data_IF_045979098615
#
_entry.id   IF_045979098615
#
_cell.length_a   1.000
_cell.length_b   1.000
_cell.length_c   1.000
_cell.angle_alpha   90.00
_cell.angle_beta   90.00
_cell.angle_gamma   90.00
#
_symmetry.space_group_name_H-M   'P 1'
#
loop_
_entity.id
_entity.type
_entity.pdbx_description
1 polymer ?
#
# COMPACT_ATOMS: atom_id res chain seq x y z
N UNK A 1 -12.69 20.74 -3.95
CA UNK A 1 -11.39 19.86 -4.93
C UNK A 1 -12.11 18.76 -4.98
N UNK A 2 -12.01 18.41 -6.56
CA UNK A 2 -12.56 16.51 -6.25
C UNK A 2 -11.59 15.56 -7.28
N UNK A 3 -11.62 14.48 -6.86
CA UNK A 3 -10.62 13.40 -7.62
C UNK A 3 -11.42 14.07 -9.22
N UNK A 4 -9.86 13.80 -10.16
CA UNK A 4 -9.82 14.13 -11.33
C UNK A 4 -10.90 12.75 -11.59
N UNK A 5 -11.14 12.85 -12.91
CA UNK A 5 -12.09 11.94 -13.26
C UNK A 5 -11.24 11.01 -14.56
N UNK A 6 -9.83 11.36 -14.66
CA UNK A 6 -8.91 10.51 -15.34
C UNK A 6 -8.28 9.63 -14.08
N UNK A 7 -8.65 10.10 -12.82
CA UNK A 7 -8.02 8.88 -11.83
C UNK A 7 -9.02 8.32 -10.68
N UNK A 8 -9.73 8.28 -11.15
CA UNK A 8 -11.33 7.15 -10.58
C UNK A 8 -11.24 6.07 -11.04
N UNK A 9 -10.12 5.76 -11.76
CA UNK A 9 -9.78 4.38 -12.50
C UNK A 9 -8.75 3.66 -10.89
N UNK A 10 -8.24 4.40 -10.65
CA UNK A 10 -7.30 4.26 -9.69
C UNK A 10 -7.78 4.02 -8.06
N UNK A 11 -8.75 5.72 -7.64
CA UNK A 11 -8.68 6.41 -6.52
C UNK A 11 -10.15 6.55 -6.58
N UNK A 12 -11.00 6.51 -5.15
CA UNK A 12 -12.26 6.60 -4.96
C UNK A 12 -13.08 7.96 -5.31
N UNK A 13 -13.93 8.28 -6.18
CA UNK A 13 -14.46 9.52 -6.05
C UNK A 13 -14.60 10.03 -4.50
N UNK A 14 -14.17 11.24 -4.81
CA UNK A 14 -14.40 12.29 -3.11
C UNK A 14 -14.45 13.80 -3.67
N UNK A 15 -14.87 14.48 -2.80
CA UNK A 15 -14.31 16.08 -3.02
C UNK A 15 -13.94 16.27 -1.63
N UNK A 16 -13.59 17.35 -1.13
CA UNK A 16 -12.95 18.19 -0.08
C UNK A 16 -12.80 19.78 -0.18
N UNK A 17 -12.89 20.40 0.61
CA UNK A 17 -12.49 22.27 0.41
C UNK A 17 -10.79 22.41 0.20
N UNK A 18 -10.50 22.97 -1.29
CA UNK A 18 -9.23 23.02 -0.82
C UNK A 18 -8.43 24.08 0.30
N UNK A 19 -9.17 25.45 0.36
CA UNK A 19 -8.72 25.50 1.81
C UNK A 19 -9.36 25.14 2.95
N UNK A 20 -8.44 24.53 4.07
CA UNK A 20 -9.31 23.89 4.97
C UNK A 20 -9.68 24.67 6.27
N UNK A 21 -11.31 24.49 5.74
CA UNK A 21 -11.56 25.35 7.00
C UNK A 21 -11.00 25.26 8.33
N UNK A 22 -11.30 25.93 9.70
CA UNK A 22 -10.65 26.53 10.66
C UNK A 22 -11.10 24.88 11.74
N UNK A 23 -12.33 24.73 11.73
CA UNK A 23 -13.22 23.50 12.83
C UNK A 23 -12.82 22.38 12.05
N UNK A 24 -11.93 22.26 10.92
CA UNK A 24 -11.77 20.78 10.18
C UNK A 24 -10.54 19.83 10.76
N UNK A 25 -10.20 18.83 11.45
CA UNK A 25 -9.35 18.53 11.45
C UNK A 25 -9.08 17.40 10.10
N UNK A 26 -7.98 17.81 9.23
CA UNK A 26 -8.11 16.83 7.94
C UNK A 26 -6.68 15.78 8.48
N UNK A 27 -7.34 14.39 8.32
CA UNK A 27 -6.06 13.00 7.54
C UNK A 27 -6.18 12.66 6.33
N UNK A 28 -4.90 12.38 5.72
CA UNK A 28 -4.73 11.94 4.38
C UNK A 28 -4.62 10.26 5.16
N UNK A 29 -5.32 9.41 4.35
CA UNK A 29 -4.77 8.00 4.52
C UNK A 29 -4.22 7.57 3.26
N UNK A 30 -2.90 7.40 3.03
CA UNK A 30 -1.93 7.24 2.22
C UNK A 30 -2.21 5.62 2.13
N UNK A 31 -1.80 4.78 1.05
CA UNK A 31 -1.72 3.70 0.80
C UNK A 31 -1.79 3.21 -0.55
N UNK A 32 -1.87 1.32 -0.83
CA UNK A 32 -2.17 1.21 -1.77
C UNK A 32 -4.33 0.71 -1.77
N UNK A 33 -4.64 -0.76 -2.39
CA UNK A 33 -6.18 -0.76 -3.10
C UNK A 33 -6.26 -1.25 -1.57
N UNK A 34 -5.60 -1.65 -0.26
CA UNK A 34 -5.78 -1.87 0.49
C UNK A 34 -6.37 -0.62 1.53
N UNK A 35 -5.84 0.73 1.11
CA UNK A 35 -6.64 1.68 1.82
C UNK A 35 -7.52 2.37 1.06
N UNK A 36 -7.77 2.13 -0.18
CA UNK A 36 -8.75 1.92 -1.33
C UNK A 36 -9.80 1.96 -0.20
N UNK A 37 -10.10 0.29 -0.20
CA UNK A 37 -11.32 -0.50 -0.27
C UNK A 37 -11.68 -0.11 1.57
N UNK A 38 -10.92 0.42 2.39
CA UNK A 38 -11.22 1.33 3.63
C UNK A 38 -12.23 1.78 3.27
N UNK A 39 -13.01 2.59 2.35
CA UNK A 39 -13.70 3.84 2.27
C UNK A 39 -14.99 3.59 3.27
N UNK A 40 -15.55 2.51 3.03
CA UNK A 40 -16.70 2.38 4.54
C UNK A 40 -16.42 3.02 5.91
N UNK A 41 -15.35 2.55 5.90
CA UNK A 41 -14.90 2.03 7.51
C UNK A 41 -14.23 3.35 7.84
N UNK A 42 -13.25 4.74 7.08
CA UNK A 42 -12.79 5.45 6.84
C UNK A 42 -14.13 6.99 7.18
N UNK A 43 -15.33 6.76 6.71
CA UNK A 43 -16.59 7.59 6.32
C UNK A 43 -17.07 6.63 8.19
N UNK A 44 -16.83 5.96 8.16
CA UNK A 44 -17.45 5.65 9.33
C UNK A 44 -16.97 6.31 10.88
N UNK A 45 -15.12 6.03 10.63
CA UNK A 45 -14.52 6.64 11.77
C UNK A 45 -14.83 8.46 11.36
N UNK A 46 -14.72 9.06 10.40
CA UNK A 46 -15.19 10.25 10.16
C UNK A 46 -16.10 10.84 11.18
N UNK A 47 -17.39 10.36 11.19
CA UNK A 47 -18.42 10.13 11.85
C UNK A 47 -18.75 10.09 13.20
N UNK A 48 -17.78 8.90 13.78
CA UNK A 48 -17.38 9.02 15.00
C UNK A 48 -16.54 9.90 16.23
N UNK A 49 -15.66 10.38 14.88
CA UNK A 49 -14.34 11.19 15.92
C UNK A 49 -14.80 12.54 15.62
N UNK A 50 -15.97 13.20 14.63
CA UNK A 50 -16.59 14.50 14.70
C UNK A 50 -17.45 14.80 15.87
N UNK A 51 -17.50 16.02 16.30
CA UNK A 51 -17.99 16.39 17.07
C UNK A 51 -18.93 17.85 16.51
N UNK A 52 -19.78 18.48 17.38
CA UNK A 52 -20.71 20.07 17.36
C UNK A 52 -19.13 20.78 17.08
N UNK A 53 -17.84 20.88 17.62
CA UNK A 53 -17.12 21.93 17.81
C UNK A 53 -15.67 21.41 16.71
N UNK A 54 -15.69 19.88 16.19
CA UNK A 54 -14.38 19.79 15.29
C UNK A 54 -15.05 18.81 14.35
N UNK A 55 -15.11 18.79 13.48
CA UNK A 55 -15.24 17.97 12.02
C UNK A 55 -14.20 17.37 11.73
N UNK A 56 -14.09 15.99 12.00
CA UNK A 56 -13.18 15.12 10.54
C UNK A 56 -13.55 14.73 9.75
N UNK A 57 -11.76 15.53 8.97
CA UNK A 57 -12.57 14.96 7.31
C UNK A 57 -10.78 13.88 6.96
N UNK A 58 -11.37 12.65 6.74
CA UNK A 58 -10.34 11.88 5.90
C UNK A 58 -10.43 11.82 4.23
N UNK A 59 -8.94 11.85 4.24
CA UNK A 59 -8.93 12.06 2.53
C UNK A 59 -8.44 10.66 2.10
N UNK A 60 -9.19 9.69 1.67
CA UNK A 60 -8.80 8.44 1.09
C UNK A 60 -7.88 8.83 -0.52
N UNK A 61 -6.74 8.27 0.14
CA UNK A 61 -5.49 8.15 -0.91
C UNK A 61 -4.77 7.36 -1.48
N UNK A 62 -5.86 5.94 -1.18
CA UNK A 62 -5.48 4.45 -1.55
C UNK A 62 -5.65 4.56 -3.18
N UNK A 63 -4.41 4.35 -3.68
CA UNK A 63 -4.39 3.46 -5.30
C UNK A 63 -4.42 2.42 -5.44
N UNK A 64 -5.02 1.90 -6.74
CA UNK A 64 -5.17 0.62 -6.88
C UNK A 64 -3.89 0.35 -7.63
N UNK A 65 -3.16 -1.03 -7.41
CA UNK A 65 -1.73 -1.20 -7.53
C UNK A 65 -0.67 -0.29 -7.70
N UNK A 66 -0.97 0.73 -6.41
CA UNK A 66 0.34 1.47 -6.08
C UNK A 66 1.15 1.10 -5.15
N UNK A 67 2.30 0.85 -5.25
CA UNK A 67 3.23 1.22 -4.44
C UNK A 67 4.09 2.20 -3.96
N UNK A 68 4.96 2.06 -3.27
CA UNK A 68 5.62 3.60 -2.54
C UNK A 68 6.16 4.51 -3.53
N UNK A 69 6.59 4.16 -4.77
CA UNK A 69 7.30 5.26 -5.61
C UNK A 69 6.28 5.76 -5.66
N UNK A 70 4.80 5.68 -6.47
CA UNK A 70 3.48 6.55 -6.33
C UNK A 70 3.13 7.03 -5.45
N UNK A 71 2.91 6.70 -4.31
CA UNK A 71 2.87 7.18 -3.37
C UNK A 71 4.09 8.14 -2.68
N UNK A 72 4.80 8.36 -3.26
CA UNK A 72 5.50 9.89 -3.32
C UNK A 72 5.01 11.00 -3.36
N UNK A 73 4.29 10.38 -4.69
CA UNK A 73 4.16 11.68 -5.60
C UNK A 73 2.45 12.02 -5.01
N UNK A 74 1.68 11.10 -4.73
CA UNK A 74 0.47 11.56 -4.27
C UNK A 74 0.95 11.93 -2.95
N UNK A 75 1.63 11.81 -1.95
CA UNK A 75 2.00 12.24 -0.10
C UNK A 75 1.95 13.76 -0.76
N UNK A 76 3.27 14.39 -1.39
CA UNK A 76 3.83 15.46 -2.29
C UNK A 76 2.56 16.39 -2.88
N UNK A 77 1.63 16.05 -3.20
CA UNK A 77 0.37 16.56 -3.61
C UNK A 77 -0.49 17.17 -2.32
N UNK A 78 -0.82 15.70 -1.66
CA UNK A 78 -1.77 16.03 -0.28
C UNK A 78 -1.08 17.23 0.80
N UNK A 79 0.32 17.49 0.63
CA UNK A 79 0.98 18.77 1.36
C UNK A 79 0.37 19.76 1.00
N UNK A 80 -0.24 20.31 0.13
CA UNK A 80 -0.81 21.65 -0.50
C UNK A 80 -2.24 21.93 0.21
N UNK A 81 -3.06 20.46 0.84
CA UNK A 81 -3.94 20.74 1.22
C UNK A 81 -3.90 20.03 2.84
N UNK A 82 -2.50 21.20 3.15
CA UNK A 82 -3.05 21.41 4.56
C UNK A 82 -3.11 20.22 5.59
N UNK A 83 -2.77 19.09 5.62
CA UNK A 83 -2.99 17.64 6.09
C UNK A 83 -2.66 18.20 7.76
N UNK A 84 -3.81 17.64 8.44
CA UNK A 84 -2.93 17.37 10.66
C UNK A 84 -2.85 16.07 10.67
N UNK A 85 -2.68 15.02 9.58
CA UNK A 85 -2.14 13.97 10.25
C UNK A 85 -2.01 12.86 8.88
N UNK A 86 -0.87 12.27 8.61
CA UNK A 86 -0.84 11.19 7.86
C UNK A 86 -1.31 9.87 8.49
N UNK A 87 -1.99 9.18 7.73
CA UNK A 87 -2.13 7.44 7.83
C UNK A 87 -1.55 6.66 6.86
N UNK A 88 -0.60 5.79 7.23
CA UNK A 88 0.56 5.38 6.04
C UNK A 88 0.36 3.77 6.30
N UNK A 89 -0.26 3.07 5.35
CA UNK A 89 -0.28 1.65 5.13
C UNK A 89 0.09 0.77 3.28
N UNK A 90 0.88 0.63 3.67
CA UNK A 90 1.45 0.44 2.30
C UNK A 90 2.57 -0.98 2.43
N UNK A 91 2.61 -1.99 1.19
CA UNK A 91 3.56 -2.83 0.95
C UNK A 91 3.15 -4.24 0.02
N UNK A 92 2.21 -4.17 -0.26
CA UNK A 92 1.62 -5.03 -1.32
C UNK A 92 2.40 -5.36 -2.39
N UNK A 93 2.13 -4.25 -3.19
CA UNK A 93 2.55 -3.52 -4.70
C UNK A 93 3.89 -3.44 -5.19
N UNK A 94 4.95 -3.16 -4.43
CA UNK A 94 6.51 -2.83 -4.43
C UNK A 94 7.06 -4.06 -5.46
N UNK A 95 6.74 -5.36 -5.87
CA UNK A 95 7.39 -5.63 -7.24
C UNK A 95 6.49 -5.70 -7.93
N UNK A 96 5.56 -5.37 -8.22
CA UNK A 96 4.28 -5.11 -9.66
C UNK A 96 4.33 -3.24 -10.36
N UNK A 97 4.43 -2.65 -9.15
CA UNK A 97 4.75 -1.27 -9.39
C UNK A 97 5.60 -0.87 -10.36
N UNK A 98 6.97 -1.63 -10.15
CA UNK A 98 8.04 -1.23 -10.93
C UNK A 98 7.98 -1.76 -12.09
N UNK A 99 7.56 -2.98 -12.07
CA UNK A 99 7.37 -3.95 -13.84
C UNK A 99 6.62 -3.30 -14.53
N UNK A 100 5.57 -2.87 -13.92
CA UNK A 100 4.69 -1.38 -14.72
C UNK A 100 5.74 -0.68 -15.64
N UNK A 101 6.49 0.03 -14.62
CA UNK A 101 7.21 0.89 -14.73
C UNK A 101 8.30 1.01 -15.95
N UNK A 102 8.61 -0.38 -15.78
CA UNK A 102 9.58 -1.10 -16.63
C UNK A 102 9.34 -1.42 -17.82
N UNK A 103 8.26 -2.38 -17.87
CA UNK A 103 7.67 -2.86 -19.28
C UNK A 103 6.99 -1.65 -19.89
N UNK A 104 6.92 -0.20 -19.51
CA UNK A 104 6.69 0.45 -19.89
C UNK A 104 7.61 1.62 -20.88
N UNK A 105 8.64 0.87 -20.30
CA UNK A 105 9.68 1.36 -21.56
C UNK A 105 10.99 2.62 -20.99
N UNK A 106 11.01 2.65 -19.97
CA UNK A 106 11.92 3.50 -19.35
C UNK A 106 13.49 2.75 -18.94
N UNK A 107 13.22 1.80 -19.35
CA UNK A 107 14.88 1.52 -19.44
C UNK A 107 15.68 1.50 -20.48
N UNK A 108 15.00 2.20 -21.78
CA UNK A 108 15.73 2.94 -23.04
C UNK A 108 16.21 4.10 -23.07
N UNK A 109 17.18 4.46 -22.71
CA UNK A 109 17.80 5.27 -23.20
C UNK A 109 19.17 6.13 -22.49
N UNK A 110 20.19 5.30 -23.03
CA UNK A 110 22.21 6.47 -22.84
C UNK A 110 22.07 7.32 -23.46
N UNK A 111 20.97 7.92 -23.69
CA UNK A 111 21.02 9.11 -24.68
C UNK A 111 20.97 9.99 -24.53
N UNK A 112 20.37 10.57 -23.16
CA UNK A 112 19.22 11.78 -22.85
C UNK A 112 20.31 12.56 -21.45
N UNK A 113 21.45 12.61 -21.43
CA UNK A 113 22.50 13.79 -20.60
C UNK A 113 22.55 14.92 -21.23
N UNK A 114 21.64 15.80 -22.19
CA UNK A 114 22.31 16.34 -22.86
C UNK A 114 20.82 17.06 -23.49
N UNK A 115 19.39 16.45 -23.54
CA UNK A 115 18.49 17.43 -24.08
C UNK A 115 17.30 16.89 -22.70
N UNK A 116 17.51 16.88 -21.38
CA UNK A 116 17.14 16.31 -20.17
C UNK A 116 16.92 18.00 -19.59
N UNK A 117 17.46 18.84 -19.97
CA UNK A 117 17.37 20.25 -19.45
C UNK A 117 16.55 21.44 -19.80
N UNK A 118 15.82 21.15 -20.70
CA UNK A 118 14.53 21.40 -21.41
C UNK A 118 13.09 21.44 -20.35
N UNK A 119 12.75 21.97 -19.36
CA UNK A 119 11.09 21.78 -18.11
C UNK A 119 10.32 21.26 -19.18
N UNK A 120 10.32 21.78 -20.74
CA UNK A 120 9.75 21.63 -21.95
C UNK A 120 9.42 20.13 -22.07
N UNK A 121 10.31 19.86 -22.48
CA UNK A 121 10.75 18.03 -22.37
C UNK A 121 10.44 17.27 -21.88
N UNK A 122 10.82 17.41 -20.53
CA UNK A 122 10.44 16.82 -19.42
C UNK A 122 8.91 16.98 -18.96
N UNK A 123 8.32 18.07 -19.36
CA UNK A 123 6.73 17.81 -18.77
C UNK A 123 6.38 17.49 -20.56
N UNK A 124 6.65 16.79 -21.57
CA UNK A 124 5.88 16.64 -22.91
C UNK A 124 5.82 14.74 -22.70
N UNK A 125 7.49 14.44 -21.64
CA UNK A 125 8.00 13.23 -21.25
C UNK A 125 6.90 12.66 -20.44
N UNK A 126 6.88 13.39 -19.31
CA UNK A 126 5.90 12.49 -18.07
C UNK A 126 4.48 12.66 -18.43
N UNK A 127 3.81 13.65 -19.30
CA UNK A 127 2.77 13.90 -20.03
C UNK A 127 2.13 12.77 -21.05
N UNK A 128 3.32 12.17 -21.63
CA UNK A 128 3.28 11.00 -22.35
C UNK A 128 2.80 9.47 -21.63
N UNK A 129 4.41 9.75 -20.85
CA UNK A 129 4.38 8.82 -19.91
C UNK A 129 3.03 8.26 -18.61
N UNK A 130 2.54 9.64 -18.39
CA UNK A 130 1.65 9.75 -17.70
C UNK A 130 0.09 9.08 -18.15
N UNK A 131 -0.04 9.22 -19.48
CA UNK A 131 -0.99 8.98 -20.56
C UNK A 131 -1.01 7.54 -20.71
N UNK A 132 0.27 6.99 -21.28
CA UNK A 132 0.31 5.30 -21.41
C UNK A 132 0.30 4.84 -20.13
N UNK A 133 0.44 4.72 -19.00
CA UNK A 133 0.64 4.13 -17.55
C UNK A 133 -1.17 4.37 -17.21
N UNK A 134 -1.80 5.76 -17.10
CA UNK A 134 -3.84 5.29 -17.47
C UNK A 134 -3.90 4.64 -18.18
N UNK A 135 -3.44 4.43 -19.15
CA UNK A 135 -4.41 3.28 -20.08
C UNK A 135 -4.53 1.90 -19.68
N UNK A 136 -3.40 1.72 -19.35
CA UNK A 136 -2.23 0.30 -18.58
C UNK A 136 -2.96 -0.33 -17.49
N UNK A 137 -3.21 1.06 -16.93
CA UNK A 137 -3.60 1.10 -15.34
C UNK A 137 -5.26 0.44 -15.74
N UNK A 138 -5.96 1.18 -16.95
CA UNK A 138 -7.21 1.12 -16.98
C UNK A 138 -7.17 -0.03 -17.11
N UNK A 139 -6.67 -0.54 -18.18
CA UNK A 139 -6.92 -2.30 -18.62
C UNK A 139 -6.44 -3.33 -17.40
N UNK A 140 -5.68 -3.11 -16.26
CA UNK A 140 -5.31 -4.01 -15.38
C UNK A 140 -6.30 -3.82 -14.06
N UNK A 141 -6.58 -2.32 -13.92
CA UNK A 141 -8.32 -2.55 -13.33
C UNK A 141 -9.12 -2.98 -13.18
N UNK A 142 -9.40 -2.59 -14.54
CA UNK A 142 -10.55 -3.28 -15.19
C UNK A 142 -10.60 -4.51 -14.80
N UNK A 143 -9.71 -5.74 -14.94
CA UNK A 143 -9.18 -7.22 -14.84
C UNK A 143 -9.42 -7.57 -14.04
N UNK A 144 -8.76 -6.90 -12.48
CA UNK A 144 -9.04 -6.84 -10.79
C UNK A 144 -10.40 -6.65 -10.50
N UNK A 145 -10.93 -5.32 -11.34
CA UNK A 145 -12.67 -6.00 -10.78
C UNK A 145 -13.09 -6.59 -11.55
N UNK A 146 -12.84 -7.26 -12.31
CA UNK A 146 -13.96 -8.60 -13.37
C UNK A 146 -13.95 -9.96 -12.43
N UNK A 147 -12.98 -9.77 -11.27
CA UNK A 147 -12.68 -11.02 -10.44
C UNK A 147 -12.36 -11.85 -11.65
N UNK A 148 -11.67 -12.20 -12.66
CA UNK A 148 -11.19 -12.96 -13.22
C UNK A 148 -10.45 -13.85 -12.39
N UNK A 149 -9.98 -14.94 -11.92
CA UNK A 149 -8.94 -15.24 -11.10
C UNK A 149 -7.77 -15.81 -12.07
N UNK A 150 -7.01 -15.32 -11.53
CA UNK A 150 -5.21 -15.79 -12.28
C UNK A 150 -5.19 -17.12 -12.21
N UNK A 151 -6.32 -18.11 -12.54
CA UNK A 151 -5.51 -19.04 -13.00
C UNK A 151 -4.43 -19.17 -14.54
N UNK A 152 -3.31 -18.88 -13.62
CA UNK A 152 -2.46 -19.81 -14.56
C UNK A 152 -2.42 -19.30 -16.21
N UNK A 153 -2.85 -18.13 -16.78
CA UNK A 153 -2.89 -17.96 -18.34
C UNK A 153 -1.37 -17.91 -19.14
N UNK A 154 -0.88 -18.39 -19.20
CA UNK A 154 0.07 -18.39 -19.88
C UNK A 154 0.94 -17.00 -20.64
N UNK A 155 -0.07 -16.13 -21.05
CA UNK A 155 0.89 -15.07 -21.14
C UNK A 155 1.09 -13.89 -20.16
N UNK A 156 0.74 -14.17 -19.10
CA UNK A 156 0.99 -13.80 -17.64
C UNK A 156 2.39 -14.30 -17.20
N UNK A 157 2.61 -15.69 -17.23
CA UNK A 157 3.69 -16.04 -16.88
C UNK A 157 5.22 -16.05 -18.10
N UNK A 158 4.71 -15.33 -19.31
CA UNK A 158 5.49 -15.31 -20.02
C UNK A 158 6.32 -13.54 -20.34
N UNK A 159 5.70 -12.76 -19.53
CA UNK A 159 6.13 -11.39 -18.83
C UNK A 159 6.79 -11.33 -17.98
N UNK A 160 6.75 -12.67 -17.38
CA UNK A 160 7.60 -12.91 -16.43
C UNK A 160 8.92 -13.67 -16.20
N UNK A 161 9.16 -13.76 -17.16
CA UNK A 161 10.63 -14.72 -17.71
C UNK A 161 11.96 -13.54 -17.76
N UNK A 162 11.76 -12.82 -16.62
CA UNK A 162 13.45 -12.46 -15.97
C UNK A 162 13.93 -13.67 -15.08
N UNK A 163 15.00 -14.05 -15.36
CA UNK A 163 15.72 -14.69 -14.50
C UNK A 163 15.86 -13.53 -13.28
N UNK A 164 14.82 -13.88 -11.93
CA UNK A 164 14.88 -13.16 -10.71
C UNK A 164 15.59 -13.40 -9.15
N UNK A 165 16.98 -12.73 -9.13
CA UNK A 165 17.78 -13.48 -8.24
C UNK A 165 17.46 -12.58 -6.99
N UNK A 166 18.38 -13.54 -5.45
CA UNK A 166 18.26 -12.85 -4.63
C UNK A 166 18.37 -11.21 -4.42
N UNK A 167 19.23 -10.72 -5.87
CA UNK A 167 19.48 -9.06 -5.42
C UNK A 167 18.23 -8.60 -5.88
N UNK A 168 17.82 -8.81 -6.56
CA UNK A 168 16.13 -8.05 -7.17
C UNK A 168 15.15 -7.89 -6.27
N UNK A 169 15.02 -8.99 -5.14
CA UNK A 169 14.65 -8.05 -3.93
C UNK A 169 14.99 -7.50 -2.89
N UNK A 170 16.57 -7.45 -2.98
CA UNK A 170 17.21 -6.79 -2.12
C UNK A 170 17.39 -5.54 -2.62
N UNK A 171 17.02 -4.73 -3.98
CA UNK A 171 17.14 -3.54 -4.90
C UNK A 171 15.40 -3.28 -4.40
N UNK A 172 14.81 -4.26 -4.81
CA UNK A 172 13.33 -3.85 -4.46
C UNK A 172 12.99 -2.78 -3.01
N UNK A 173 13.32 -3.99 -1.99
CA UNK A 173 13.66 -3.72 -0.57
C UNK A 173 14.17 -2.33 -0.36
N UNK A 174 15.27 -2.08 -1.04
CA UNK A 174 16.28 -0.46 -0.63
C UNK A 174 15.40 0.57 -1.02
N UNK A 175 14.85 0.54 -2.42
CA UNK A 175 13.66 1.15 -3.25
C UNK A 175 12.85 1.98 -1.84
N UNK A 176 12.03 0.50 -2.02
CA UNK A 176 10.77 0.47 -1.06
C UNK A 176 11.25 1.64 0.39
N UNK A 177 12.05 0.95 1.21
CA UNK A 177 12.73 2.08 2.28
C UNK A 177 12.85 3.14 1.74
N UNK A 178 13.92 3.22 0.99
CA UNK A 178 14.14 4.79 0.66
C UNK A 178 12.67 5.74 0.05
N UNK A 179 11.80 5.04 -0.05
CA UNK A 179 10.47 5.77 -0.69
C UNK A 179 10.18 6.13 0.78
N UNK A 180 9.66 5.23 1.98
CA UNK A 180 8.82 5.59 3.06
C UNK A 180 9.73 6.43 3.75
N UNK A 181 11.34 6.44 3.81
CA UNK A 181 11.98 7.67 4.64
C UNK A 181 11.53 9.06 3.88
N UNK A 182 11.59 9.07 2.19
CA UNK A 182 11.37 10.39 1.66
C UNK A 182 9.74 10.74 2.31
N UNK A 183 9.08 9.59 2.19
CA UNK A 183 7.88 10.34 2.72
C UNK A 183 7.89 10.68 4.32
N UNK A 184 8.29 10.06 5.43
CA UNK A 184 8.42 10.24 6.90
C UNK A 184 9.14 11.37 6.86
N UNK A 185 10.25 11.83 6.39
CA UNK A 185 11.59 12.86 6.25
C UNK A 185 10.32 14.00 5.88
N UNK A 186 9.88 14.01 4.52
CA UNK A 186 8.96 15.58 4.12
C UNK A 186 8.25 15.97 5.40
N UNK A 187 6.84 14.54 5.62
CA UNK A 187 5.83 14.90 6.78
C UNK A 187 6.51 15.43 7.95
N UNK A 188 7.69 14.98 8.11
CA UNK A 188 8.52 15.72 9.77
C UNK A 188 8.59 16.56 9.06
N UNK A 189 9.38 16.94 8.04
CA UNK A 189 9.79 18.59 7.81
C UNK A 189 8.67 19.33 8.37
N UNK A 190 7.70 19.00 7.78
CA UNK A 190 6.22 19.81 7.62
C UNK A 190 5.45 19.64 8.91
N UNK A 191 5.99 19.08 10.14
CA UNK A 191 5.84 19.10 11.34
C UNK A 191 4.04 18.10 11.52
N UNK A 192 4.08 17.46 10.02
CA UNK A 192 3.07 16.80 10.42
C UNK A 192 2.73 15.24 10.79
N UNK A 193 2.40 14.89 12.09
CA UNK A 193 2.59 13.57 12.45
C UNK A 193 1.94 12.33 11.48
N UNK A 194 3.05 11.09 11.50
CA UNK A 194 2.28 10.22 11.14
C UNK A 194 1.71 8.70 12.05
N UNK A 195 0.45 7.83 11.42
CA UNK A 195 0.95 6.85 12.45
C UNK A 195 0.84 5.98 11.43
N UNK A 196 1.35 5.14 11.24
CA UNK A 196 1.95 3.53 10.42
C UNK A 196 1.50 2.81 10.90
N UNK A 197 1.26 1.53 9.64
CA UNK A 197 0.83 -0.18 10.16
C UNK A 197 1.72 -0.75 9.29
N UNK A 198 1.60 -2.21 10.36
CA UNK A 198 2.19 -3.43 9.51
C UNK A 198 1.35 -3.84 8.43
N UNK A 199 1.10 -4.52 7.62
CA UNK A 199 0.57 -5.57 6.23
C UNK A 199 0.41 -6.60 6.84
N UNK A 200 -0.62 -7.30 6.67
CA UNK A 200 -1.49 -8.68 6.51
C UNK A 200 -1.29 -9.11 5.47
N UNK A 201 -0.63 -10.23 5.36
CA UNK A 201 -0.86 -11.04 3.82
C UNK A 201 -1.61 -12.28 3.99
N UNK A 202 -2.56 -12.88 3.30
CA UNK A 202 -3.31 -13.82 2.86
C UNK A 202 -1.94 -15.19 3.11
N UNK A 203 -1.75 -15.70 4.08
CA UNK A 203 -1.18 -17.04 3.56
C UNK A 203 -1.45 -18.27 3.07
N UNK A 204 -2.84 -18.55 3.25
CA UNK A 204 -3.74 -19.63 2.98
C UNK A 204 -4.01 -19.44 1.28
N UNK A 205 -4.04 -18.46 0.68
CA UNK A 205 -4.11 -18.44 -0.96
C UNK A 205 -3.41 -17.12 -1.31
N UNK A 206 -1.78 -17.47 -1.26
CA UNK A 206 -0.82 -16.63 -1.66
C UNK A 206 -0.47 -16.46 -3.35
N UNK A 207 -0.69 -14.95 -3.59
CA UNK A 207 -0.46 -14.91 -5.44
C UNK A 207 1.13 -15.29 -5.34
N UNK A 208 1.59 -16.58 -6.16
CA UNK A 208 2.96 -16.43 -6.21
C UNK A 208 3.23 -17.02 -7.55
N UNK A 209 3.84 -16.93 -8.75
CA UNK A 209 4.46 -17.42 -9.72
C UNK A 209 4.70 -18.78 -9.48
N UNK A 210 5.01 -19.94 -10.86
CA UNK A 210 4.23 -21.09 -10.90
C UNK A 210 5.34 -22.12 -10.08
N UNK A 211 7.09 -21.62 -9.63
CA UNK A 211 7.77 -22.33 -9.67
C UNK A 211 7.98 -22.00 -7.70
N UNK A 212 7.45 -20.58 -7.19
CA UNK A 212 7.12 -20.53 -5.61
C UNK A 212 5.68 -21.15 -5.17
N UNK A 213 4.44 -21.16 -6.40
CA UNK A 213 3.80 -21.85 -5.87
C UNK A 213 3.75 -23.70 -5.73
N UNK A 214 4.73 -23.97 -6.52
CA UNK A 214 5.02 -25.31 -6.49
C UNK A 214 6.09 -26.04 -5.10
N UNK A 215 6.44 -24.78 -4.66
CA UNK A 215 7.40 -24.69 -3.38
C UNK A 215 6.54 -24.97 -2.24
N UNK A 216 5.55 -23.85 -1.91
CA UNK A 216 4.29 -23.62 -1.62
C UNK A 216 3.81 -24.69 -0.84
N UNK A 217 3.35 -25.70 -2.18
CA UNK A 217 2.74 -27.18 -1.72
C UNK A 217 3.24 -27.54 -0.42
N UNK A 218 4.54 -27.81 -0.39
CA UNK A 218 4.94 -27.87 1.51
C UNK A 218 4.37 -27.24 2.40
N UNK A 219 3.99 -26.19 2.17
CA UNK A 219 3.49 -25.54 3.23
C UNK A 219 1.78 -26.32 3.79
N UNK A 220 1.13 -26.23 2.93
CA UNK A 220 -0.28 -26.97 3.18
C UNK A 220 0.07 -28.33 3.48
N UNK A 221 1.52 -29.43 3.04
CA UNK A 221 0.97 -30.70 3.63
C UNK A 221 1.84 -30.27 5.11
N UNK A 222 2.59 -29.08 5.66
CA UNK A 222 2.98 -29.02 6.91
C UNK A 222 1.73 -28.56 7.60
N UNK A 223 0.77 -27.84 7.25
CA UNK A 223 -0.57 -27.30 8.15
C UNK A 223 -1.39 -28.45 7.98
N UNK A 224 -1.54 -29.56 7.03
CA UNK A 224 -2.47 -30.77 6.73
C UNK A 224 -2.01 -31.43 7.98
N UNK A 225 -1.08 -31.64 8.08
CA UNK A 225 0.34 -32.43 9.44
C UNK A 225 -0.26 -31.79 10.70
N UNK A 226 -0.68 -30.90 11.51
CA UNK A 226 -0.61 -30.08 12.16
C UNK A 226 0.65 -29.17 12.50
N UNK A 227 1.60 -29.27 11.91
CA UNK A 227 3.12 -28.57 11.96
C UNK A 227 2.24 -27.13 11.66
N UNK A 228 1.73 -26.52 12.35
CA UNK A 228 1.17 -24.95 12.31
C UNK A 228 2.42 -23.98 12.39
N UNK A 229 2.95 -23.86 13.41
CA UNK A 229 4.39 -23.00 13.43
C UNK A 229 5.73 -23.09 12.23
N UNK A 230 6.14 -24.43 11.88
CA UNK A 230 6.68 -24.72 10.78
C UNK A 230 6.08 -24.60 9.31
N UNK A 231 4.70 -25.04 9.27
CA UNK A 231 4.01 -24.27 8.04
C UNK A 231 4.26 -22.33 8.18
N UNK A 232 3.99 -22.11 8.85
CA UNK A 232 3.86 -20.37 8.86
C UNK A 232 5.17 -20.02 8.64
N UNK A 233 6.39 -20.71 9.25
CA UNK A 233 7.77 -20.17 9.11
C UNK A 233 8.02 -20.42 7.45
N UNK A 234 7.52 -21.82 7.03
CA UNK A 234 7.76 -21.86 5.44
C UNK A 234 7.15 -21.04 4.52
N UNK A 235 6.09 -20.85 4.76
CA UNK A 235 5.09 -19.97 4.12
C UNK A 235 5.51 -18.45 4.03
N UNK A 236 5.78 -17.42 4.95
CA UNK A 236 6.44 -16.10 5.72
C UNK A 236 8.15 -16.38 4.57
N UNK A 237 8.84 -17.11 4.52
CA UNK A 237 10.04 -17.32 4.07
C UNK A 237 9.94 -17.46 2.45
N UNK A 238 9.01 -18.39 1.95
CA UNK A 238 8.93 -18.38 0.55
C UNK A 238 8.31 -17.08 -0.17
N UNK A 239 7.02 -16.61 0.42
CA UNK A 239 6.65 -15.08 -0.03
C UNK A 239 7.85 -14.33 0.09
N UNK A 240 8.73 -14.06 1.28
CA UNK A 240 9.64 -13.27 1.13
C UNK A 240 10.89 -13.67 0.02
N UNK A 241 11.26 -14.41 0.04
CA UNK A 241 11.95 -14.98 -1.62
C UNK A 241 11.63 -14.69 -2.71
N UNK A 242 9.91 -14.58 -3.08
CA UNK A 242 9.81 -14.64 -4.39
C UNK A 242 9.29 -13.35 -4.97
N UNK A 243 10.33 -13.74 -5.61
CA UNK A 243 9.97 -12.06 -6.74
C UNK A 243 8.90 -12.37 -7.41
N UNK A 244 8.19 -11.13 -7.71
CA UNK A 244 6.52 -11.08 -8.49
C UNK A 244 5.27 -11.22 -7.79
N UNK A 245 5.63 -12.00 -5.98
CA UNK A 245 4.18 -11.61 -5.32
C UNK A 245 3.15 -10.21 -5.32
N UNK A 246 2.66 -10.61 -5.17
CA UNK A 246 1.39 -8.90 -5.03
C UNK A 246 1.15 -8.97 -3.30
N UNK A 247 2.02 -9.21 -2.76
CA UNK A 247 1.85 -8.98 -1.04
C UNK A 247 3.02 -8.37 -0.32
N UNK A 248 2.64 -8.44 0.63
CA UNK A 248 3.59 -7.45 1.58
C UNK A 248 4.03 -8.71 2.33
N UNK A 249 5.22 -9.28 2.94
CA UNK A 249 5.97 -10.00 3.76
C UNK A 249 6.51 -9.61 4.82
N UNK A 250 7.47 -10.31 5.43
CA UNK A 250 7.99 -9.84 6.39
C UNK A 250 9.17 -9.11 6.08
N UNK A 251 10.05 -9.12 5.03
CA UNK A 251 11.09 -7.99 4.48
C UNK A 251 10.05 -6.52 4.67
N UNK A 252 9.39 -6.28 4.11
CA UNK A 252 8.27 -4.93 4.17
C UNK A 252 8.13 -4.36 5.64
N UNK A 253 7.52 -5.60 6.37
CA UNK A 253 7.15 -5.46 7.43
C UNK A 253 8.02 -4.85 8.58
N UNK A 254 9.05 -5.60 8.36
CA UNK A 254 10.80 -5.36 8.95
C UNK A 254 11.14 -3.84 8.88
N UNK A 255 10.70 -3.69 7.67
CA UNK A 255 11.36 -2.08 6.91
C UNK A 255 10.43 -1.45 7.63
N UNK A 256 9.18 -1.13 7.43
CA UNK A 256 8.08 -0.47 8.41
C UNK A 256 8.26 0.07 9.83
N UNK A 257 8.68 -1.44 10.64
CA UNK A 257 8.62 -1.40 12.04
C UNK A 257 10.13 -0.53 12.39
N UNK A 258 11.15 -1.04 11.63
CA UNK A 258 12.57 -0.42 11.53
C UNK A 258 12.60 1.14 11.90
N UNK A 259 11.75 1.47 10.67
CA UNK A 259 11.10 3.19 10.27
C UNK A 259 10.26 3.73 11.47
N UNK A 260 9.59 3.19 12.50
CA UNK A 260 8.39 3.59 13.33
C UNK A 260 9.68 3.82 14.61
N UNK A 261 10.84 2.94 14.56
CA UNK A 261 11.28 3.15 15.70
C UNK A 261 12.28 4.24 15.36
N UNK A 262 13.08 4.56 14.11
CA UNK A 262 13.88 5.42 14.06
C UNK A 262 13.39 6.70 13.77
N UNK A 263 11.92 6.98 13.48
CA UNK A 263 10.89 8.12 13.85
C UNK A 263 10.61 8.49 14.33
N UNK A 264 10.53 7.33 15.69
CA UNK A 264 9.74 7.23 16.75
C UNK A 264 8.15 8.01 16.51
N UNK A 265 7.40 6.55 15.82
CA UNK A 265 6.40 6.84 15.15
C UNK A 265 5.34 5.82 15.78
N UNK A 266 4.03 6.03 16.49
CA UNK A 266 3.17 5.22 16.50
C UNK A 266 2.67 4.28 15.49
N UNK A 267 2.90 2.58 15.25
CA UNK A 267 2.68 1.83 14.66
C UNK A 267 1.52 0.76 15.30
N UNK A 268 0.74 0.32 14.29
CA UNK A 268 -0.26 -0.35 14.80
C UNK A 268 0.11 -1.95 14.26
N UNK A 269 0.31 -2.81 14.67
CA UNK A 269 0.86 -4.08 14.63
C UNK A 269 -0.42 -4.82 13.71
N UNK A 270 -1.03 -4.43 12.64
CA UNK A 270 -2.06 -5.38 11.90
C UNK A 270 -1.58 -6.84 11.86
N UNK A 271 -0.73 -6.97 11.08
CA UNK A 271 -0.06 -8.09 10.98
C UNK A 271 -0.33 -9.48 12.10
N UNK A 272 0.29 -8.86 13.56
CA UNK A 272 -0.09 -9.75 14.60
C UNK A 272 -1.54 -9.63 15.25
N UNK A 273 -2.36 -8.56 14.46
CA UNK A 273 -4.06 -8.69 15.35
C UNK A 273 -4.39 -9.19 14.49
N UNK A 274 -4.08 -9.46 12.95
CA UNK A 274 -5.18 -10.13 12.35
C UNK A 274 -4.72 -11.84 12.54
N UNK A 275 -3.29 -11.83 12.61
CA UNK A 275 -3.23 -13.43 12.83
C UNK A 275 -3.64 -13.62 14.65
N UNK A 276 -3.40 -13.47 15.30
CA UNK A 276 -4.27 -13.24 16.81
C UNK A 276 -5.58 -13.24 16.76
N UNK A 277 -6.11 -12.99 15.60
CA UNK A 277 -7.71 -13.15 15.81
C UNK A 277 -8.33 -14.21 14.96
N UNK A 278 -7.26 -14.81 14.14
CA UNK A 278 -7.40 -15.68 13.23
C UNK A 278 -7.17 -17.41 14.09
N UNK A 279 -8.46 -17.83 13.97
CA UNK A 279 -8.71 -19.47 14.16
C UNK A 279 -7.10 -20.42 15.12
N UNK A 280 -6.53 -20.52 14.16
CA UNK A 280 -4.99 -21.06 14.03
C UNK A 280 -3.88 -19.93 14.00
N UNK A 281 -4.32 -18.84 14.06
CA UNK A 281 -3.04 -17.75 14.01
C UNK A 281 -2.47 -18.06 12.59
N UNK A 282 -2.96 -18.06 11.38
CA UNK A 282 -2.64 -18.70 10.02
C UNK A 282 -3.78 -16.98 9.35
N UNK A 283 -2.87 -16.14 9.16
CA UNK A 283 -3.61 -14.85 8.39
C UNK A 283 -4.31 -15.96 7.02
N UNK A 284 -5.27 -15.64 6.49
CA UNK A 284 -6.31 -16.13 5.34
C UNK A 284 -7.17 -17.13 5.67
N UNK A 285 -7.40 -17.60 6.58
CA UNK A 285 -8.30 -18.30 7.41
C UNK A 285 -9.97 -17.90 7.28
N UNK A 286 -10.13 -16.62 7.39
CA UNK A 286 -11.49 -16.01 7.86
C UNK A 286 -11.43 -14.86 7.59
N UNK A 287 -10.58 -13.74 7.58
CA UNK A 287 -10.30 -12.02 7.16
C UNK A 287 -10.09 -11.28 6.22
N UNK A 288 -9.82 -12.44 4.94
CA UNK A 288 -9.55 -11.84 3.55
C UNK A 288 -10.51 -12.45 2.92
N UNK A 289 -10.71 -11.60 1.48
CA UNK A 289 -11.46 -11.38 0.50
C UNK A 289 -10.94 -12.50 -1.30
N UNK A 290 -9.65 -12.16 -1.15
CA UNK A 290 -8.57 -12.74 -1.70
C UNK A 290 -7.01 -12.51 -1.06
N UNK A 291 -5.79 -12.65 -1.95
CA UNK A 291 -4.47 -13.28 -1.29
C UNK A 291 -3.88 -12.14 -0.54
N UNK A 292 -4.30 -10.89 -0.20
CA UNK A 292 -3.86 -9.34 0.33
C UNK A 292 -4.96 -8.66 0.87
N UNK A 293 -6.61 -8.69 0.31
CA UNK A 293 -7.48 -7.49 0.71
C UNK A 293 -8.05 -8.27 2.05
N UNK A 294 -8.10 -7.55 3.21
CA UNK A 294 -9.07 -7.86 4.36
C UNK A 294 -10.45 -7.79 4.00
N UNK A 295 -11.29 -8.65 4.12
CA UNK A 295 -12.80 -8.70 4.22
C UNK A 295 -13.40 -8.18 5.48
N UNK A 296 -14.53 -7.36 4.94
CA UNK A 296 -15.42 -6.70 5.95
C UNK A 296 -14.83 -6.98 8.06
N UNK A 297 -14.53 -7.95 8.12
CA UNK A 297 -14.00 -8.53 9.61
C UNK A 297 -12.86 -7.92 9.67
N UNK A 298 -11.63 -8.18 8.84
CA UNK A 298 -10.62 -7.82 8.65
C UNK A 298 -10.17 -6.27 8.62
N UNK A 299 -10.98 -5.48 8.12
CA UNK A 299 -11.03 -4.42 8.28
C UNK A 299 -11.61 -4.05 9.36
N UNK A 300 -12.55 -4.60 10.10
CA UNK A 300 -12.99 -3.79 11.32
C UNK A 300 -11.83 -3.80 12.45
N UNK A 301 -10.53 -5.18 12.37
CA UNK A 301 -9.47 -5.30 13.31
C UNK A 301 -8.52 -4.16 13.04
N UNK A 302 -8.54 -3.75 11.63
CA UNK A 302 -7.82 -2.48 11.01
C UNK A 302 -8.00 -1.38 11.68
N UNK A 303 -9.49 -0.99 12.27
CA UNK A 303 -10.17 0.02 12.59
C UNK A 303 -9.99 0.23 13.83
N UNK A 304 -10.41 -1.38 14.48
CA UNK A 304 -9.70 -1.20 16.01
C UNK A 304 -8.09 -0.71 16.49
N UNK A 305 -7.22 -1.22 15.78
CA UNK A 305 -5.96 -0.78 15.77
C UNK A 305 -5.95 0.35 15.61
N UNK A 306 -5.85 1.12 14.41
CA UNK A 306 -6.00 2.57 14.02
C UNK A 306 -6.66 3.80 14.73
N UNK A 307 -8.19 3.82 15.48
CA UNK A 307 -9.36 4.16 16.15
C UNK A 307 -8.53 4.79 17.32
N UNK A 308 -7.69 4.20 18.16
CA UNK A 308 -7.19 5.11 19.16
C UNK A 308 -6.14 5.60 18.81
N UNK A 309 -5.10 5.41 18.22
CA UNK A 309 -4.10 6.24 17.87
C UNK A 309 -4.78 7.32 17.16
N UNK A 310 -5.33 7.73 16.33
CA UNK A 310 -6.16 8.98 15.41
C UNK A 310 -6.80 9.63 16.76
N UNK A 311 -7.21 8.74 17.81
CA UNK A 311 -7.92 9.64 18.54
C UNK A 311 -7.24 10.30 19.75
N UNK A 312 -5.70 9.39 19.62
CA UNK A 312 -4.65 10.31 20.51
C UNK A 312 -3.82 11.81 19.84
N UNK A 313 -3.74 11.06 18.25
CA UNK A 313 -3.37 12.27 17.38
C UNK A 313 -4.15 13.83 17.53
N UNK A 314 -5.60 13.36 17.04
CA UNK A 314 -6.64 14.76 17.61
C UNK A 314 -6.08 14.96 18.60
N UNK A 315 -6.17 14.90 20.09
CA UNK A 315 -6.44 14.79 21.22
C UNK A 315 -5.14 15.98 21.53
N UNK A 316 -3.84 15.78 21.06
CA UNK A 316 -2.57 15.96 21.40
C UNK A 316 -2.78 17.50 20.38
N UNK A 317 -3.08 17.29 19.42
CA UNK A 317 -3.33 18.82 18.70
C UNK A 317 -4.16 19.49 19.36
N UNK A 318 -5.03 19.18 19.90
CA UNK A 318 -6.44 19.91 20.33
C UNK A 318 -5.40 20.60 22.10
N UNK A 319 -4.60 19.64 22.45
CA UNK A 319 -4.04 20.53 23.88
C UNK A 319 -2.77 21.41 23.20
N UNK A 320 -2.79 21.85 22.21
CA UNK A 320 -1.32 22.76 21.74
C UNK A 320 -1.81 24.00 22.09
N UNK A 321 -1.29 25.03 23.07
CA UNK A 321 -2.24 26.05 22.70
C UNK A 321 -2.44 27.25 21.87
#
# INVERSE_FOLDING_TARGET
METDPAKRVSFVRQQFLREKPADVFRIVALGGSSVNYLEPELKQLERQLSNDSKQIEIINCGGLAYGSHRLVLVMREMLEYDPDLMLLYTGHNEFEEIEQLSLSGLNNLSFERTISRSAIVRFLRDRRADYEINRLEKEHNQRLLAREEPVSDSNFARAWSHDFGEQDVQQRMQSYEHNLRLILTTTKNQQIPVIMGTVSSNLLQPYLPREAAARYQQVYELWKNGKKDEGLQLAKRILAETTGRHQCSELENNILRKLADEYSLPIVDVESMIANAEPHGIPGETLFDDHCHLNDAGRAIWIEGYAPEIQKAIQSTLGRP
#
